data_IF_226851726824
#
_entry.id   IF_226851726824
#
_cell.length_a   1.000
_cell.length_b   1.000
_cell.length_c   1.000
_cell.angle_alpha   90.00
_cell.angle_beta   90.00
_cell.angle_gamma   90.00
#
_symmetry.space_group_name_H-M   'P 1'
#
loop_
_entity.id
_entity.type
_entity.pdbx_description
1 polymer ?
#
# COMPACT_ATOMS: atom_id res chain seq x y z
N UNK A 1 -21.52 -22.33 -7.76
CA UNK A 1 -20.03 -21.79 -8.89
C UNK A 1 -21.45 -22.43 -9.80
N UNK A 2 -20.15 -21.48 -11.45
CA UNK A 2 -21.20 -21.93 -12.79
C UNK A 2 -19.54 -23.03 -13.15
N UNK A 3 -20.03 -23.59 -14.06
CA UNK A 3 -19.39 -24.91 -14.92
C UNK A 3 -17.37 -24.21 -14.74
N UNK A 4 -17.29 -23.45 -14.91
CA UNK A 4 -16.39 -23.11 -15.39
C UNK A 4 -15.99 -22.08 -14.08
N UNK A 5 -16.04 -21.37 -12.94
CA UNK A 5 -16.26 -20.25 -12.21
C UNK A 5 -14.83 -20.67 -11.22
N UNK A 6 -14.16 -19.79 -11.18
CA UNK A 6 -13.01 -19.38 -10.47
C UNK A 6 -13.24 -18.41 -9.38
N UNK A 7 -12.73 -18.93 -7.99
CA UNK A 7 -12.89 -18.37 -7.09
C UNK A 7 -11.50 -17.73 -6.73
N UNK A 8 -11.55 -16.58 -6.58
CA UNK A 8 -9.82 -15.66 -5.91
C UNK A 8 -10.43 -14.83 -4.44
N UNK A 9 -9.78 -14.89 -4.08
CA UNK A 9 -9.68 -13.98 -2.05
C UNK A 9 -8.71 -12.63 -2.05
N UNK A 10 -9.14 -11.66 -1.70
CA UNK A 10 -8.41 -10.93 -1.04
C UNK A 10 -8.88 -10.39 0.28
N UNK A 11 -7.47 -9.76 0.99
CA UNK A 11 -8.41 -9.44 2.02
C UNK A 11 -7.60 -7.69 2.56
N UNK A 12 -7.83 -6.93 3.31
CA UNK A 12 -7.66 -5.75 3.31
C UNK A 12 -8.03 -5.74 5.34
N UNK A 13 -7.29 -4.75 5.81
CA UNK A 13 -7.27 -4.57 7.22
C UNK A 13 -7.26 -2.97 7.33
N UNK A 14 -7.87 -2.42 8.97
CA UNK A 14 -8.38 -1.11 9.18
C UNK A 14 -6.68 -0.74 9.70
N UNK A 15 -6.90 0.62 9.60
CA UNK A 15 -5.98 1.33 9.97
C UNK A 15 -5.11 1.05 11.59
N UNK A 16 -6.44 0.73 12.37
CA UNK A 16 -5.84 0.08 13.72
C UNK A 16 -5.27 -1.61 13.68
N UNK A 17 -5.25 -2.17 12.85
CA UNK A 17 -4.43 -3.21 13.31
C UNK A 17 -3.11 -3.25 12.98
N UNK A 18 -2.42 -4.13 14.19
CA UNK A 18 -1.22 -4.03 14.90
C UNK A 18 0.18 -3.35 13.38
N UNK A 19 0.23 -4.88 12.72
CA UNK A 19 0.89 -4.43 11.74
C UNK A 19 0.42 -2.85 11.27
N UNK A 20 -0.76 -2.39 10.92
CA UNK A 20 -0.62 -1.17 10.37
C UNK A 20 -0.61 0.01 11.35
N UNK A 21 -0.95 0.01 12.00
CA UNK A 21 -0.19 1.10 13.31
C UNK A 21 1.32 1.10 13.05
N UNK A 22 1.93 0.44 12.91
CA UNK A 22 3.31 0.17 12.55
C UNK A 22 3.69 0.84 11.35
N UNK A 23 2.78 0.41 10.50
CA UNK A 23 3.11 1.33 9.20
C UNK A 23 2.49 2.46 8.94
N UNK A 24 1.39 3.23 9.67
CA UNK A 24 1.25 4.46 9.97
C UNK A 24 2.29 5.13 10.85
N UNK A 25 2.72 4.56 11.77
CA UNK A 25 3.81 5.29 12.55
C UNK A 25 4.95 5.26 11.83
N UNK A 26 5.69 4.44 11.09
CA UNK A 26 6.69 4.39 10.36
C UNK A 26 6.81 5.15 9.21
N UNK A 27 5.42 5.70 8.79
CA UNK A 27 5.61 6.78 7.40
C UNK A 27 5.37 8.08 8.13
N UNK A 28 4.53 8.39 9.22
CA UNK A 28 4.26 9.71 9.65
C UNK A 28 6.19 10.03 9.98
N UNK A 29 7.06 9.40 10.67
CA UNK A 29 8.23 9.55 11.18
C UNK A 29 8.72 9.97 9.67
N UNK A 30 8.74 9.50 8.38
CA UNK A 30 9.32 9.69 7.76
C UNK A 30 8.15 11.12 6.73
N UNK A 31 7.11 11.24 7.08
CA UNK A 31 6.61 12.34 6.36
C UNK A 31 7.10 13.59 7.60
N UNK A 32 7.36 13.37 8.77
CA UNK A 32 8.00 14.51 9.51
C UNK A 32 9.05 15.06 8.62
N UNK A 33 9.77 13.61 8.85
CA UNK A 33 11.73 14.37 8.71
C UNK A 33 11.77 15.08 7.11
N UNK A 34 10.69 14.41 6.20
CA UNK A 34 10.86 14.64 4.73
C UNK A 34 10.22 16.41 4.90
N UNK A 35 9.42 16.81 5.47
CA UNK A 35 8.91 17.93 5.93
C UNK A 35 9.80 19.46 6.14
N UNK A 36 11.18 18.53 6.86
CA UNK A 36 12.20 19.32 7.59
C UNK A 36 13.29 19.37 6.56
N UNK A 37 13.18 18.15 5.89
CA UNK A 37 14.85 18.16 4.62
C UNK A 37 14.04 17.01 4.33
N UNK A 38 13.91 17.45 2.70
CA UNK A 38 13.28 16.90 1.73
C UNK A 38 14.20 15.37 1.30
N UNK A 39 15.40 15.60 1.34
CA UNK A 39 16.75 14.61 1.28
C UNK A 39 16.93 14.19 2.28
N UNK A 40 15.96 13.88 3.59
CA UNK A 40 16.15 12.88 4.43
C UNK A 40 16.64 11.41 3.96
N UNK A 41 17.35 10.57 4.36
CA UNK A 41 17.25 9.24 4.25
C UNK A 41 16.75 8.34 5.62
N UNK A 42 15.86 7.88 5.31
CA UNK A 42 14.94 7.08 5.67
C UNK A 42 14.98 5.56 6.17
N UNK A 43 15.03 4.82 6.65
CA UNK A 43 14.66 3.39 6.94
C UNK A 43 14.54 3.28 8.79
N UNK A 44 12.88 3.30 8.43
CA UNK A 44 12.76 3.29 10.05
C UNK A 44 11.26 1.95 10.04
N UNK A 45 11.40 1.07 10.98
CA UNK A 45 10.36 0.13 11.11
C UNK A 45 10.41 0.37 12.34
N UNK A 46 8.72 -0.17 12.77
CA UNK A 46 7.94 -0.05 13.89
C UNK A 46 7.78 -1.44 14.27
N UNK A 47 7.77 -1.93 15.77
CA UNK A 47 7.11 -2.95 16.68
C UNK A 47 6.14 -2.35 17.64
N UNK A 48 5.09 -3.23 17.86
CA UNK A 48 4.05 -2.63 18.61
C UNK A 48 3.77 -4.12 19.20
N UNK A 49 3.45 -3.88 20.71
CA UNK A 49 3.13 -4.96 21.83
C UNK A 49 1.98 -4.25 22.23
N UNK A 50 1.71 -5.11 23.71
CA UNK A 50 1.29 -4.53 24.75
C UNK A 50 1.75 -3.53 25.30
N UNK A 51 1.14 -2.39 25.30
CA UNK A 51 1.81 -0.95 26.42
C UNK A 51 2.65 -0.58 25.37
N UNK A 52 3.70 -0.80 24.66
CA UNK A 52 4.55 -0.66 23.94
C UNK A 52 4.48 -0.34 22.49
N UNK A 53 6.05 0.41 21.95
CA UNK A 53 6.21 0.63 20.41
C UNK A 53 7.62 0.90 20.77
N UNK A 54 8.29 -0.11 19.52
CA UNK A 54 9.67 0.13 19.44
C UNK A 54 10.03 0.85 17.96
N UNK A 55 10.58 2.19 17.75
CA UNK A 55 10.70 2.42 16.64
C UNK A 55 11.99 2.40 16.00
N UNK A 56 12.98 1.84 15.33
CA UNK A 56 14.51 1.26 15.31
C UNK A 56 14.59 1.70 13.89
N UNK A 57 16.02 1.64 13.32
CA UNK A 57 16.53 2.18 12.08
C UNK A 57 17.45 2.88 11.52
N UNK A 58 17.86 3.23 10.42
CA UNK A 58 18.95 4.30 10.37
C UNK A 58 17.83 5.36 9.56
N UNK A 59 18.63 6.86 10.16
CA UNK A 59 18.21 7.74 9.92
C UNK A 59 19.57 9.04 9.32
N UNK A 60 19.16 9.55 8.17
CA UNK A 60 20.11 10.97 7.91
C UNK A 60 19.85 11.88 7.76
N UNK A 61 19.73 13.26 8.73
CA UNK A 61 18.74 14.22 7.79
C UNK A 61 19.50 15.47 8.70
N UNK A 62 18.72 16.65 8.36
CA UNK A 62 19.00 17.96 8.78
C UNK A 62 18.13 18.51 9.72
N UNK A 63 16.62 17.65 9.29
CA UNK A 63 15.60 18.40 10.09
C UNK A 63 15.35 17.67 11.50
N UNK A 64 16.50 18.32 12.38
CA UNK A 64 16.75 18.24 13.92
C UNK A 64 15.45 18.31 14.69
N UNK A 65 14.89 19.25 14.89
CA UNK A 65 13.44 19.32 15.36
C UNK A 65 12.74 18.00 15.01
N UNK A 66 12.22 17.69 14.17
CA UNK A 66 11.28 16.65 14.08
C UNK A 66 11.99 15.25 14.04
N UNK A 67 13.29 15.09 14.27
CA UNK A 67 13.98 13.75 14.60
C UNK A 67 14.12 14.33 16.42
N UNK A 68 13.85 15.13 16.89
CA UNK A 68 14.15 15.12 18.38
C UNK A 68 12.76 15.02 18.69
N UNK A 69 11.39 15.60 18.19
CA UNK A 69 9.86 14.95 18.09
C UNK A 69 8.96 13.67 17.69
N UNK A 70 10.32 12.48 17.36
CA UNK A 70 9.63 10.94 16.68
C UNK A 70 8.44 10.71 18.02
N UNK A 71 8.85 10.99 19.32
CA UNK A 71 8.10 10.34 20.06
C UNK A 71 6.59 10.76 20.04
N UNK A 72 6.57 12.00 19.83
CA UNK A 72 4.78 12.58 19.75
C UNK A 72 4.68 12.55 18.62
N UNK A 73 5.35 12.48 17.81
CA UNK A 73 4.91 11.44 16.21
C UNK A 73 4.23 10.38 16.22
N UNK A 74 4.83 9.80 17.04
CA UNK A 74 4.37 8.25 17.25
C UNK A 74 3.08 8.21 17.90
N UNK A 75 2.97 8.74 19.14
CA UNK A 75 1.28 9.01 20.13
C UNK A 75 0.58 9.56 18.85
N UNK A 76 0.84 10.51 18.36
CA UNK A 76 -0.01 11.12 18.28
C UNK A 76 -0.78 10.46 16.38
N UNK A 77 -0.03 9.83 16.59
CA UNK A 77 -0.52 8.81 14.76
C UNK A 77 -1.30 7.85 15.74
N UNK A 78 -0.77 7.32 16.98
CA UNK A 78 -2.15 6.13 17.65
C UNK A 78 -3.15 7.00 18.08
N UNK A 79 -3.44 7.96 18.89
CA UNK A 79 -4.47 8.89 19.24
C UNK A 79 -5.41 8.69 17.59
N UNK A 80 -4.55 9.53 16.30
CA UNK A 80 -5.51 9.45 15.53
C UNK A 80 -6.32 8.56 14.85
N UNK A 81 -5.25 7.26 15.13
CA UNK A 81 -6.08 5.89 14.60
C UNK A 81 -7.46 5.54 15.43
N UNK A 82 -7.05 5.63 16.86
CA UNK A 82 -8.37 6.11 18.08
C UNK A 82 -8.15 5.29 18.83
N UNK A 83 -6.73 5.13 19.39
CA UNK A 83 -6.51 4.20 20.20
C UNK A 83 -6.25 5.63 21.88
N UNK A 84 -6.89 5.91 22.17
CA UNK A 84 -6.77 6.57 23.17
C UNK A 84 -7.40 6.48 24.36
N UNK A 85 -7.32 4.94 24.39
CA UNK A 85 -7.50 4.55 25.99
C UNK A 85 -7.51 2.87 26.28
N UNK A 86 -6.65 2.35 27.33
CA UNK A 86 -6.41 0.95 27.35
C UNK A 86 -7.60 0.10 27.26
N UNK A 87 -8.99 0.68 27.61
CA UNK A 87 -9.85 -0.18 26.95
C UNK A 87 -10.16 -0.83 25.77
N UNK A 88 -9.35 0.18 24.59
CA UNK A 88 -9.66 -0.74 23.42
C UNK A 88 -8.27 -1.54 22.91
N UNK A 89 -7.83 -1.83 23.93
CA UNK A 89 -6.22 -2.34 23.93
C UNK A 89 -5.17 -2.15 23.45
N UNK A 90 -4.95 -0.52 23.26
CA UNK A 90 -3.92 0.23 23.25
C UNK A 90 -4.04 1.53 23.64
N UNK A 91 -3.48 2.89 24.11
CA UNK A 91 -3.34 3.92 24.36
C UNK A 91 -2.00 4.66 24.27
N UNK A 92 -2.18 5.62 23.07
CA UNK A 92 -1.16 6.70 22.88
C UNK A 92 -0.69 7.63 23.54
N UNK A 93 -1.20 7.85 24.65
CA UNK A 93 -0.77 8.63 25.77
C UNK A 93 -0.18 7.89 26.46
N UNK A 94 -0.20 6.76 26.78
CA UNK A 94 0.66 5.71 28.23
C UNK A 94 2.02 5.16 27.87
N UNK A 95 1.39 4.80 26.70
CA UNK A 95 2.36 3.71 26.30
C UNK A 95 4.00 3.92 26.59
N UNK A 96 4.60 2.77 26.28
CA UNK A 96 6.18 3.06 26.34
C UNK A 96 6.49 3.38 25.24
N UNK A 97 7.19 4.25 24.51
CA UNK A 97 7.56 4.73 23.28
C UNK A 97 9.36 4.61 23.85
N UNK A 98 10.19 3.77 22.86
CA UNK A 98 11.40 2.71 22.25
C UNK A 98 12.08 3.64 21.54
N UNK A 99 12.63 4.37 21.23
CA UNK A 99 13.75 5.17 20.22
C UNK A 99 14.37 4.52 20.02
N UNK A 100 15.45 3.21 18.85
CA UNK A 100 16.43 2.85 18.44
C UNK A 100 16.90 3.22 16.99
N UNK A 101 17.57 4.61 17.05
CA UNK A 101 17.65 5.37 15.59
C UNK A 101 18.54 4.72 15.45
N UNK A 102 19.41 4.85 14.47
CA UNK A 102 21.29 4.84 14.44
C UNK A 102 21.35 5.78 13.11
N UNK A 103 22.37 5.80 12.55
CA UNK A 103 22.77 6.55 11.47
C UNK A 103 23.13 5.20 10.51
N UNK A 104 22.55 5.92 8.43
CA UNK A 104 23.03 5.40 7.49
C UNK A 104 24.48 4.93 7.20
N UNK A 105 24.94 3.72 6.75
CA UNK A 105 26.41 3.03 7.15
C UNK A 105 27.02 4.01 5.81
N UNK A 106 27.88 4.66 5.70
CA UNK A 106 29.04 5.31 4.71
C UNK A 106 29.11 4.44 3.68
N UNK A 107 29.31 2.98 3.77
CA UNK A 107 29.30 1.83 2.36
C UNK A 107 28.09 2.11 1.87
N UNK A 108 27.21 1.93 2.43
CA UNK A 108 25.92 2.33 1.23
C UNK A 108 25.48 3.32 0.99
N UNK A 109 25.85 4.83 1.72
CA UNK A 109 24.91 5.71 1.06
C UNK A 109 26.59 6.05 -0.22
N UNK A 110 27.62 5.41 -0.11
CA UNK A 110 28.50 5.92 -1.35
C UNK A 110 28.25 5.53 -2.57
N UNK A 111 27.32 3.86 -3.11
CA UNK A 111 26.62 3.62 -3.80
C UNK A 111 25.11 4.47 -4.25
N UNK A 112 24.44 4.94 -3.33
CA UNK A 112 22.98 5.47 -3.74
C UNK A 112 23.65 7.10 -3.86
N UNK A 113 24.45 7.45 -3.35
CA UNK A 113 24.89 8.81 -3.53
C UNK A 113 25.46 9.75 -4.73
N UNK A 114 26.49 8.27 -5.25
CA UNK A 114 27.50 8.56 -6.70
C UNK A 114 27.30 6.91 -7.03
N UNK A 115 26.36 6.47 -8.08
CA UNK A 115 26.11 5.56 -8.60
C UNK A 115 27.04 4.93 -9.42
N UNK A 116 27.67 4.04 -10.13
CA UNK A 116 28.46 3.01 -10.62
C UNK A 116 28.76 4.32 -12.14
N UNK A 117 27.31 4.22 -12.86
CA UNK A 117 27.70 4.43 -14.14
C UNK A 117 28.56 6.19 -13.98
N UNK A 118 28.23 6.64 -12.97
CA UNK A 118 28.89 8.21 -12.60
C UNK A 118 30.47 8.61 -12.21
N UNK A 119 30.40 6.92 -11.36
CA UNK A 119 31.88 7.23 -10.53
C UNK A 119 33.08 5.99 -11.63
N UNK A 120 32.37 5.25 -12.26
CA UNK A 120 33.50 4.31 -13.12
C UNK A 120 33.32 4.47 -14.44
N UNK A 121 32.18 4.95 -14.99
CA UNK A 121 31.73 4.80 -16.31
C UNK A 121 31.80 6.34 -16.88
N UNK A 122 31.70 7.57 -15.94
CA UNK A 122 32.42 8.58 -16.63
C UNK A 122 30.79 9.35 -17.10
N UNK A 123 29.27 8.39 -16.61
CA UNK A 123 28.25 9.51 -17.29
C UNK A 123 28.19 10.85 -16.88
N UNK A 124 27.60 11.81 -17.76
CA UNK A 124 27.65 12.81 -17.65
C UNK A 124 26.29 13.51 -17.09
N UNK A 125 25.46 12.67 -17.50
CA UNK A 125 23.61 13.01 -17.07
C UNK A 125 23.49 13.06 -15.50
N UNK A 126 23.08 13.82 -14.67
CA UNK A 126 23.03 13.93 -13.45
C UNK A 126 22.08 12.94 -12.54
N UNK A 127 21.03 12.87 -13.89
CA UNK A 127 20.29 11.16 -13.34
C UNK A 127 20.88 9.87 -13.15
N UNK A 128 22.39 10.25 -13.72
CA UNK A 128 23.27 9.03 -13.51
C UNK A 128 23.30 8.77 -12.35
N UNK A 129 23.76 9.74 -11.07
CA UNK A 129 24.13 9.98 -10.07
C UNK A 129 24.04 9.12 -8.89
N UNK A 130 22.21 8.84 -9.29
CA UNK A 130 22.03 8.07 -8.17
C UNK A 130 21.39 6.96 -8.68
N UNK A 131 21.89 6.01 -7.66
CA UNK A 131 21.87 4.50 -7.82
C UNK A 131 20.89 4.16 -6.82
N UNK A 132 20.25 2.47 -7.24
CA UNK A 132 19.63 1.97 -6.50
C UNK A 132 20.23 1.78 -5.60
N UNK A 133 19.68 1.70 -3.83
CA UNK A 133 19.50 2.27 -2.83
C UNK A 133 20.44 0.34 -2.45
N UNK A 134 19.75 -0.40 -3.03
CA UNK A 134 19.84 -1.79 -3.11
C UNK A 134 20.04 -2.74 -4.39
N UNK A 135 19.89 -3.91 -3.75
CA UNK A 135 19.48 -5.42 -5.17
C UNK A 135 18.09 -5.58 -5.34
N UNK A 136 17.15 -5.33 -6.12
CA UNK A 136 15.63 -6.25 -6.09
C UNK A 136 15.16 -5.97 -7.19
N UNK A 137 13.88 -6.72 -6.93
CA UNK A 137 12.91 -6.62 -8.48
C UNK A 137 11.27 -5.90 -7.80
N UNK A 138 11.06 -5.56 -8.34
CA UNK A 138 9.63 -4.63 -8.11
C UNK A 138 8.53 -5.10 -9.44
N UNK A 139 7.07 -5.16 -8.71
CA UNK A 139 6.39 -5.16 -9.64
C UNK A 139 5.43 -4.03 -9.35
N UNK A 140 4.61 -4.04 -10.85
CA UNK A 140 3.34 -3.30 -10.81
C UNK A 140 2.01 -3.73 -11.78
N UNK A 141 0.94 -3.75 -11.53
CA UNK A 141 -0.20 -4.02 -11.98
C UNK A 141 -1.00 -3.21 -12.51
N UNK A 142 -1.99 -3.09 -13.25
CA UNK A 142 -2.77 -2.88 -13.25
C UNK A 142 -4.39 -4.02 -14.56
N UNK A 143 -5.32 -3.98 -14.69
CA UNK A 143 -6.72 -4.89 -14.79
C UNK A 143 -7.78 -3.80 -15.10
N UNK A 144 -8.34 -4.26 -16.13
CA UNK A 144 -9.74 -3.71 -16.30
C UNK A 144 -10.91 -3.57 -15.24
N UNK A 145 -10.93 -4.22 -14.35
CA UNK A 145 -11.88 -5.00 -13.55
C UNK A 145 -12.86 -3.19 -12.72
N UNK A 146 -11.74 -2.60 -12.14
CA UNK A 146 -12.28 -0.95 -11.45
C UNK A 146 -11.96 0.10 -12.32
N UNK A 147 -13.16 1.07 -11.85
CA UNK A 147 -12.55 2.51 -12.93
C UNK A 147 -10.71 2.84 -12.22
N UNK A 148 -10.56 2.79 -11.32
CA UNK A 148 -9.24 2.86 -10.98
C UNK A 148 -8.02 1.91 -11.82
N UNK A 149 -8.31 0.88 -11.84
CA UNK A 149 -7.59 -0.32 -12.62
C UNK A 149 -7.01 -1.33 -11.72
N UNK A 150 -7.50 -1.54 -10.81
CA UNK A 150 -7.13 -2.37 -9.48
C UNK A 150 -8.01 -3.91 -9.84
N UNK A 151 -7.59 -4.95 -9.49
CA UNK A 151 -8.55 -5.99 -9.16
C UNK A 151 -9.57 -5.79 -8.19
N UNK A 152 -10.79 -6.22 -8.38
CA UNK A 152 -11.93 -6.06 -7.65
C UNK A 152 -11.43 -6.06 -6.50
N UNK A 153 -11.46 -8.13 -6.09
CA UNK A 153 -11.32 -8.41 -4.67
C UNK A 153 -10.67 -7.65 -3.56
N UNK A 154 -9.22 -6.95 -4.15
CA UNK A 154 -8.76 -6.28 -3.29
C UNK A 154 -9.19 -4.83 -3.10
N UNK A 155 -10.00 -4.42 -4.58
CA UNK A 155 -10.65 -2.81 -4.30
C UNK A 155 -12.14 -2.68 -2.98
N UNK A 156 -12.52 -3.71 -3.25
CA UNK A 156 -13.61 -3.94 -2.58
C UNK A 156 -13.19 -4.38 -0.82
N UNK A 157 -12.05 -5.10 -0.78
CA UNK A 157 -11.59 -5.29 0.52
C UNK A 157 -11.04 -3.98 1.32
N UNK A 158 -10.41 -3.14 0.78
CA UNK A 158 -10.27 -1.97 0.80
C UNK A 158 -11.64 -0.99 1.31
N UNK A 159 -11.91 -0.80 0.38
CA UNK A 159 -13.50 -0.24 0.64
C UNK A 159 -14.18 -0.10 1.49
N UNK A 160 -14.59 -1.45 2.03
CA UNK A 160 -14.94 -2.56 3.37
C UNK A 160 -13.92 -1.71 4.58
N UNK A 161 -12.99 -2.39 4.61
CA UNK A 161 -12.05 -1.84 5.67
C UNK A 161 -11.72 -0.33 5.70
N UNK A 162 -12.26 0.76 5.01
CA UNK A 162 -11.93 1.91 5.09
C UNK A 162 -13.69 2.20 5.36
N UNK A 163 -14.21 1.80 5.05
CA UNK A 163 -15.68 2.04 5.32
C UNK A 163 -16.21 1.38 7.10
N UNK A 164 -15.37 0.81 7.29
CA UNK A 164 -15.30 0.58 9.26
C UNK A 164 -14.51 1.32 9.78
N UNK A 165 -13.63 1.82 9.24
CA UNK A 165 -13.01 3.21 9.75
C UNK A 165 -13.73 4.00 10.02
N UNK A 166 -14.61 4.35 8.42
CA UNK A 166 -15.06 5.64 8.56
C UNK A 166 -16.52 5.65 9.68
N UNK A 167 -17.24 4.51 9.89
CA UNK A 167 -18.51 4.45 10.37
C UNK A 167 -18.11 4.32 12.26
N UNK A 168 -17.21 4.08 12.33
CA UNK A 168 -16.58 4.14 14.03
C UNK A 168 -16.15 5.81 14.21
N UNK A 169 -14.96 6.26 13.13
CA UNK A 169 -15.16 7.94 13.61
C UNK A 169 -15.88 9.10 13.65
N UNK A 170 -16.82 8.40 12.62
CA UNK A 170 -17.93 9.62 12.69
C UNK A 170 -19.48 9.38 13.75
N UNK A 171 -18.61 8.82 14.54
CA UNK A 171 -20.03 7.84 15.44
C UNK A 171 -21.49 6.87 15.26
N UNK A 172 -21.53 6.59 14.14
CA UNK A 172 -22.31 6.23 13.30
C UNK A 172 -22.41 5.13 13.84
N UNK A 173 -21.31 3.84 13.90
CA UNK A 173 -21.61 2.41 15.41
C UNK A 173 -19.73 3.31 16.17
N UNK A 174 -20.06 3.66 17.20
CA UNK A 174 -19.63 4.36 18.27
C UNK A 174 -18.88 3.02 19.16
N UNK A 175 -19.33 1.98 19.39
CA UNK A 175 -19.23 0.57 19.86
C UNK A 175 -17.94 -0.01 19.25
N UNK A 176 -17.54 0.14 17.86
CA UNK A 176 -16.52 -0.26 17.29
C UNK A 176 -15.20 0.81 17.63
N UNK A 177 -14.46 -0.64 17.85
CA UNK A 177 -13.08 -0.59 18.00
C UNK A 177 -11.95 -0.59 16.85
N UNK A 178 -10.58 0.36 17.22
CA UNK A 178 -9.62 0.44 15.65
C UNK A 178 -9.58 -0.82 14.64
N UNK A 179 -9.37 -1.76 15.56
CA UNK A 179 -8.80 -2.89 14.99
C UNK A 179 -9.98 -3.85 14.27
N UNK A 180 -9.19 -4.65 12.61
CA UNK A 180 -10.21 -5.19 12.15
C UNK A 180 -10.00 -5.70 10.68
N UNK A 181 -10.54 -6.55 10.08
CA UNK A 181 -10.41 -7.03 8.66
C UNK A 181 -11.17 -7.11 7.72
N UNK A 182 -10.93 -7.33 6.46
CA UNK A 182 -12.27 -7.58 5.54
C UNK A 182 -11.52 -8.52 4.25
N UNK A 183 -12.20 -9.65 4.24
CA UNK A 183 -11.83 -10.50 2.85
C UNK A 183 -13.00 -10.33 1.76
N UNK A 184 -12.83 -10.92 0.67
CA UNK A 184 -13.66 -10.73 0.02
C UNK A 184 -13.23 -11.97 -1.23
N UNK A 185 -13.88 -12.75 -1.49
CA UNK A 185 -14.14 -13.90 -2.27
C UNK A 185 -14.87 -13.15 -3.59
N UNK A 186 -14.21 -12.72 -5.15
CA UNK A 186 -15.16 -13.17 -6.00
C UNK A 186 -15.02 -14.15 -6.84
N UNK A 187 -16.32 -14.95 -7.45
CA UNK A 187 -16.48 -15.97 -8.65
C UNK A 187 -16.02 -15.48 -10.13
N UNK A 188 -14.98 -15.27 -10.99
CA UNK A 188 -14.69 -15.02 -11.76
C UNK A 188 -15.05 -15.90 -13.15
N UNK A 189 -15.48 -15.54 -14.43
CA UNK A 189 -16.08 -16.13 -15.00
C UNK A 189 -15.24 -15.96 -16.46
N UNK A 190 -14.39 -16.45 -17.25
CA UNK A 190 -13.63 -16.13 -18.42
C UNK A 190 -12.72 -14.80 -17.97
N UNK A 191 -12.46 -15.09 -16.63
CA UNK A 191 -11.18 -13.84 -16.22
C UNK A 191 -12.35 -12.02 -16.14
N UNK A 192 -13.31 -12.33 -16.16
CA UNK A 192 -14.02 -11.21 -15.80
C UNK A 192 -15.30 -11.40 -14.34
N UNK A 193 -14.97 -10.34 -13.52
CA UNK A 193 -16.19 -10.77 -12.20
C UNK A 193 -17.60 -10.84 -12.29
N UNK A 194 -17.55 -11.90 -11.64
CA UNK A 194 -19.32 -12.37 -12.20
C UNK A 194 -20.10 -12.42 -10.76
N UNK A 195 -19.87 -12.97 -9.79
CA UNK A 195 -20.40 -12.93 -8.63
C UNK A 195 -19.41 -12.65 -7.36
N UNK A 196 -20.38 -11.62 -6.32
CA UNK A 196 -19.73 -11.89 -5.43
C UNK A 196 -19.83 -13.06 -3.89
N UNK A 197 -19.47 -14.04 -4.09
CA UNK A 197 -19.34 -15.20 -3.29
C UNK A 197 -19.03 -15.23 -2.09
N UNK A 198 -18.16 -14.43 -1.41
CA UNK A 198 -18.30 -14.10 0.08
C UNK A 198 -17.58 -13.26 0.42
N UNK A 199 -18.13 -12.26 1.71
CA UNK A 199 -17.25 -11.67 2.09
C UNK A 199 -17.30 -12.04 3.85
N UNK A 200 -15.99 -11.56 4.43
CA UNK A 200 -15.57 -11.78 5.86
C UNK A 200 -15.49 -10.37 6.42
N UNK A 201 -16.13 -10.07 7.61
CA UNK A 201 -15.64 -8.99 8.50
C UNK A 201 -15.71 -9.22 9.68
N UNK A 202 -14.45 -9.14 9.98
CA UNK A 202 -14.16 -9.10 11.44
C UNK A 202 -13.72 -7.96 11.84
N UNK A 203 -14.23 -7.45 13.02
CA UNK A 203 -13.78 -5.89 13.81
C UNK A 203 -14.31 -6.24 15.31
N UNK A 204 -13.22 -5.61 15.48
CA UNK A 204 -13.02 -5.08 17.51
C UNK A 204 -14.39 -4.43 17.86
N UNK A 205 -14.86 -4.70 18.80
CA UNK A 205 -15.92 -3.79 19.43
C UNK A 205 -15.98 -3.63 21.10
N UNK A 206 -16.50 -3.04 21.60
CA UNK A 206 -17.15 -3.04 23.06
C UNK A 206 -17.39 -4.48 23.21
N UNK A 207 -17.29 -4.69 24.89
CA UNK A 207 -18.04 -5.45 25.33
C UNK A 207 -19.57 -5.47 25.37
N UNK A 208 -20.20 -6.59 25.78
CA UNK A 208 -21.45 -6.62 25.79
C UNK A 208 -22.56 -6.49 24.40
N UNK A 209 -22.30 -5.78 23.56
CA UNK A 209 -22.63 -5.58 22.23
C UNK A 209 -22.88 -7.25 21.84
N UNK A 210 -24.70 -7.27 21.30
CA UNK A 210 -25.20 -8.61 21.04
C UNK A 210 -24.57 -8.74 19.38
N UNK A 211 -23.62 -9.73 19.21
CA UNK A 211 -23.60 -9.91 18.07
C UNK A 211 -24.41 -10.33 16.83
N UNK A 212 -25.28 -11.00 16.89
CA UNK A 212 -26.49 -11.58 15.89
C UNK A 212 -27.12 -10.11 16.01
N UNK A 213 -27.82 -9.58 16.73
CA UNK A 213 -29.20 -8.86 17.15
C UNK A 213 -28.56 -6.83 16.41
N UNK A 214 -27.25 -6.87 17.10
CA UNK A 214 -26.68 -5.97 16.73
C UNK A 214 -25.91 -5.73 16.01
N UNK A 215 -24.22 -6.20 15.71
CA UNK A 215 -23.24 -6.28 15.33
C UNK A 215 -23.20 -6.56 13.28
N UNK A 216 -24.07 -7.90 13.15
CA UNK A 216 -24.39 -8.03 12.09
C UNK A 216 -24.92 -7.58 11.43
N UNK A 217 -26.38 -7.16 11.91
CA UNK A 217 -27.12 -6.13 11.17
C UNK A 217 -26.53 -5.15 10.85
N UNK A 218 -25.54 -4.38 11.81
CA UNK A 218 -25.50 -2.97 11.72
C UNK A 218 -24.18 -3.08 10.45
N UNK A 219 -23.33 -4.09 10.61
CA UNK A 219 -21.95 -4.08 9.56
C UNK A 219 -23.02 -4.28 8.15
N UNK A 220 -23.57 -5.07 7.97
CA UNK A 220 -24.72 -5.50 6.58
C UNK A 220 -25.09 -3.90 5.98
N UNK A 221 -25.59 -3.30 7.02
CA UNK A 221 -26.35 -2.01 6.48
C UNK A 221 -25.18 -0.71 6.72
N UNK A 222 -24.67 -0.73 7.33
CA UNK A 222 -23.80 0.57 7.40
C UNK A 222 -22.80 0.35 6.29
N UNK A 223 -21.79 -0.57 6.40
CA UNK A 223 -20.47 -0.97 5.86
C UNK A 223 -20.72 -1.65 4.52
N UNK A 224 -21.30 -2.94 4.78
CA UNK A 224 -21.54 -3.75 2.85
C UNK A 224 -22.49 -3.05 2.25
N UNK A 225 -23.91 -3.48 2.17
CA UNK A 225 -24.86 -2.38 1.28
C UNK A 225 -24.11 -1.51 0.87
N UNK A 226 -23.57 -0.06 2.12
CA UNK A 226 -22.70 0.95 1.40
C UNK A 226 -22.03 0.71 0.27
N UNK A 227 -21.15 0.08 0.83
CA UNK A 227 -20.31 -0.24 -0.35
C UNK A 227 -20.44 -0.34 -1.67
N UNK A 228 -21.76 -1.50 -1.46
CA UNK A 228 -22.15 -2.38 -2.79
C UNK A 228 -23.13 -1.30 -3.13
N UNK A 229 -23.38 -0.73 -2.71
CA UNK A 229 -24.20 0.70 -3.36
C UNK A 229 -23.27 1.48 -4.01
N UNK A 230 -21.85 1.94 -3.64
CA UNK A 230 -21.09 3.01 -4.09
C UNK A 230 -20.09 2.70 -5.27
N UNK A 231 -19.66 1.03 -4.90
CA UNK A 231 -19.31 0.43 -5.93
C UNK A 231 -19.81 0.56 -7.53
N UNK A 232 -21.01 -0.08 -7.30
CA UNK A 232 -22.31 0.02 -8.46
C UNK A 232 -21.55 -0.72 -9.69
N UNK A 233 -20.84 -2.12 -9.46
CA UNK A 233 -20.06 -2.60 -10.92
C UNK A 233 -21.19 -3.65 -11.26
N UNK A 234 -21.11 -3.02 -13.14
CA UNK A 234 -22.01 -3.32 -13.93
C UNK A 234 -22.39 -4.77 -13.93
N UNK A 235 -21.52 -5.98 -13.90
CA UNK A 235 -21.28 -7.49 -14.02
C UNK A 235 -21.35 -7.81 -12.74
N UNK A 236 -21.20 -7.41 -11.30
CA UNK A 236 -20.99 -8.02 -9.99
C UNK A 236 -22.71 -8.40 -9.84
N UNK A 237 -23.14 -10.17 -9.63
CA UNK A 237 -23.90 -10.52 -9.04
C UNK A 237 -23.84 -10.44 -7.45
N UNK A 238 -24.04 -9.70 -6.26
CA UNK A 238 -24.09 -9.72 -5.27
C UNK A 238 -25.22 -10.26 -4.56
N UNK A 239 -26.20 -10.59 -4.96
CA UNK A 239 -27.59 -11.03 -4.75
C UNK A 239 -27.81 -12.26 -3.72
N UNK A 240 -26.30 -13.38 -3.66
CA UNK A 240 -26.59 -14.85 -3.17
C UNK A 240 -25.30 -14.52 -2.14
N UNK A 241 -24.49 -13.15 -1.83
CA UNK A 241 -23.13 -13.14 -1.17
C UNK A 241 -23.67 -13.93 0.10
N UNK A 242 -22.56 -14.67 0.53
CA UNK A 242 -22.82 -15.43 1.88
C UNK A 242 -21.63 -14.35 2.38
N UNK A 243 -21.88 -14.10 3.88
CA UNK A 243 -21.56 -12.76 4.39
C UNK A 243 -21.42 -13.03 5.57
N UNK A 244 -20.23 -13.44 6.43
CA UNK A 244 -19.70 -13.87 7.81
C UNK A 244 -19.20 -12.05 8.72
N UNK A 245 -19.86 -11.85 10.32
CA UNK A 245 -19.22 -11.24 10.54
C UNK A 245 -19.03 -11.76 11.85
N UNK A 246 -17.64 -11.04 12.53
CA UNK A 246 -17.28 -12.10 13.42
C UNK A 246 -17.77 -13.48 13.85
N UNK A 247 -17.01 -14.23 12.89
CA UNK A 247 -17.57 -16.10 12.28
C UNK A 247 -16.69 -16.60 14.06
N UNK A 248 -15.87 -16.23 14.64
CA UNK A 248 -14.96 -16.82 15.66
C UNK A 248 -15.70 -16.45 17.15
N UNK A 249 -17.14 -15.35 16.83
CA UNK A 249 -17.69 -14.92 17.69
C UNK A 249 -16.74 -13.34 18.39
N UNK A 250 -16.84 -13.24 19.86
CA UNK A 250 -16.52 -11.89 20.52
C UNK A 250 -15.39 -11.52 20.29
N UNK A 251 -15.09 -10.19 19.20
CA UNK A 251 -13.34 -9.56 19.76
C UNK A 251 -13.84 -8.29 20.46
N UNK A 252 -13.81 -8.43 21.24
CA UNK A 252 -13.16 -7.23 22.42
C UNK A 252 -11.56 -7.21 22.65
N UNK A 253 -10.76 -7.84 22.89
CA UNK A 253 -9.42 -8.02 22.87
C UNK A 253 -8.72 -7.58 21.15
N UNK A 254 -8.25 -6.81 21.03
CA UNK A 254 -8.13 -6.50 19.71
C UNK A 254 -6.89 -5.06 19.99
N UNK A 255 -6.09 -5.04 18.53
CA UNK A 255 -4.99 -4.04 18.74
C UNK A 255 -4.09 -4.71 18.97
N UNK A 256 -2.56 -3.93 19.52
CA UNK A 256 -1.40 -4.60 20.01
C UNK A 256 -1.69 -5.41 21.44
N UNK A 257 -2.98 -5.47 21.88
CA UNK A 257 -2.95 -6.33 23.64
C UNK A 257 -3.18 -7.85 22.77
N UNK A 258 -3.87 -7.93 21.51
CA UNK A 258 -4.38 -8.95 21.02
C UNK A 258 -3.25 -9.85 20.50
N UNK A 259 -2.18 -8.76 19.20
CA UNK A 259 -1.25 -9.47 18.25
C UNK A 259 -0.11 -8.39 18.48
N UNK A 260 1.03 -8.99 18.48
CA UNK A 260 2.10 -7.85 18.26
C UNK A 260 2.04 -7.54 16.64
N UNK A 261 2.54 -6.30 16.15
CA UNK A 261 2.61 -5.51 14.94
C UNK A 261 3.89 -5.80 14.87
N UNK A 262 4.82 -5.57 13.43
CA UNK A 262 5.56 -5.16 12.70
C UNK A 262 5.56 -4.09 11.27
N UNK A 263 6.56 -3.11 11.19
CA UNK A 263 6.42 -2.48 9.37
C UNK A 263 6.68 -3.90 8.49
N UNK A 264 5.86 -3.40 7.52
CA UNK A 264 5.88 -4.43 6.04
C UNK A 264 5.49 -5.74 6.43
N UNK A 265 4.50 -6.13 7.20
CA UNK A 265 3.97 -7.43 7.62
C UNK A 265 2.38 -7.81 6.41
N UNK A 266 1.79 -6.46 5.58
CA UNK A 266 1.13 -6.80 4.88
C UNK A 266 1.39 -6.29 3.66
N UNK A 267 2.42 -6.60 2.76
CA UNK A 267 2.85 -5.96 1.30
C UNK A 267 2.17 -6.24 0.75
N UNK A 268 1.31 -7.86 0.92
CA UNK A 268 0.39 -8.55 -0.02
C UNK A 268 -1.12 -6.82 -0.13
N UNK A 269 -1.52 -6.82 1.04
CA UNK A 269 -2.49 -5.71 1.02
C UNK A 269 -2.37 -4.43 0.48
N UNK A 270 -0.81 -4.38 0.88
CA UNK A 270 -0.31 -2.92 0.26
C UNK A 270 -0.17 -2.91 -1.27
N UNK A 271 -0.60 -3.68 -1.59
CA UNK A 271 -0.16 -3.67 -3.32
C UNK A 271 -1.77 -4.60 -4.18
N UNK A 272 -1.38 -5.81 -4.60
CA UNK A 272 -2.85 -5.78 -5.58
C UNK A 272 -3.46 -7.00 -4.70
N UNK A 273 -3.12 -7.73 -3.67
CA UNK A 273 -3.86 -8.35 -2.88
C UNK A 273 -3.93 -9.85 -3.36
N UNK A 274 -2.68 -10.15 -3.74
CA UNK A 274 -2.26 -11.88 -4.29
C UNK A 274 -2.45 -11.73 -5.52
N UNK A 275 -3.42 -10.70 -6.57
CA UNK A 275 -3.17 -11.14 -7.90
C UNK A 275 -2.37 -10.85 -9.17
N UNK A 276 -1.55 -10.28 -8.11
CA UNK A 276 0.02 -9.93 -8.91
C UNK A 276 1.02 -10.60 -8.29
N UNK A 277 2.36 -10.64 -9.13
CA UNK A 277 2.88 -10.82 -8.44
C UNK A 277 4.05 -9.84 -7.60
N UNK A 278 5.48 -10.59 -6.05
CA UNK A 278 5.17 -9.19 -5.51
C UNK A 278 7.02 -9.88 -5.12
N UNK A 279 7.87 -8.59 -5.50
CA UNK A 279 9.48 -8.38 -4.79
C UNK A 279 9.96 -8.74 -3.71
N UNK A 280 9.05 -8.64 -2.61
CA UNK A 280 9.19 -9.01 -1.70
C UNK A 280 9.77 -7.30 -0.34
N UNK A 281 9.76 -6.72 -1.37
CA UNK A 281 9.94 -5.26 -0.59
C UNK A 281 8.88 -4.83 0.06
N UNK A 282 9.24 -3.87 1.42
CA UNK A 282 8.19 -3.11 1.89
C UNK A 282 8.04 -1.67 1.34
N UNK A 283 7.31 -0.91 1.86
CA UNK A 283 7.11 0.17 1.40
C UNK A 283 7.48 1.17 2.80
N UNK A 284 6.72 1.04 3.67
CA UNK A 284 6.41 2.22 5.03
C UNK A 284 7.70 2.28 5.72
N UNK A 285 7.98 3.55 5.80
CA UNK A 285 9.43 3.90 6.97
C UNK A 285 10.57 4.42 5.78
N UNK A 286 10.15 3.73 4.76
CA UNK A 286 11.81 3.93 3.57
C UNK A 286 11.38 5.52 3.12
N UNK A 287 12.45 6.44 2.62
CA UNK A 287 12.13 7.28 1.83
C UNK A 287 12.96 6.35 0.14
N UNK A 288 12.21 7.92 -0.86
CA UNK A 288 12.28 7.36 -1.89
C UNK A 288 13.58 7.23 -2.66
N UNK A 289 14.58 7.32 -2.04
CA UNK A 289 15.85 6.59 -2.68
C UNK A 289 15.90 4.79 -2.66
N UNK A 290 14.76 3.97 -2.11
CA UNK A 290 14.66 2.96 -1.24
C UNK A 290 14.09 2.54 -2.84
N UNK A 291 14.43 1.92 -3.63
CA UNK A 291 13.43 0.89 -5.15
C UNK A 291 12.62 0.30 -4.79
N UNK A 292 12.64 -0.05 -3.48
CA UNK A 292 11.71 -1.16 -3.16
C UNK A 292 10.10 -0.56 -3.34
N UNK A 293 10.47 1.23 -2.67
CA UNK A 293 9.27 1.81 -2.43
C UNK A 293 8.68 2.60 -4.15
N UNK A 294 10.12 3.18 -4.27
CA UNK A 294 10.07 4.15 -5.45
C UNK A 294 9.35 3.70 -6.92
N UNK A 295 10.60 2.66 -7.08
CA UNK A 295 10.34 1.50 -8.33
C UNK A 295 8.88 0.68 -8.52
N UNK A 296 8.46 0.19 -7.06
CA UNK A 296 7.30 -0.30 -7.48
C UNK A 296 5.96 1.22 -7.56
N UNK A 297 6.33 1.77 -7.14
CA UNK A 297 5.39 3.12 -7.82
C UNK A 297 5.43 3.46 -9.24
N UNK A 298 6.32 3.68 -9.36
CA UNK A 298 6.74 3.71 -10.60
C UNK A 298 6.96 2.20 -11.93
N UNK A 299 6.47 1.12 -11.27
CA UNK A 299 5.91 0.14 -11.91
C UNK A 299 4.39 0.21 -12.03
N UNK A 300 3.66 0.61 -11.15
CA UNK A 300 1.96 0.82 -10.91
C UNK A 300 2.21 1.44 -11.51
N UNK A 301 2.34 2.89 -12.12
CA UNK A 301 2.65 4.13 -12.84
C UNK A 301 2.54 3.82 -14.50
N UNK A 302 3.55 2.55 -14.57
CA UNK A 302 3.48 2.30 -16.04
C UNK A 302 2.65 1.21 -16.59
N UNK A 303 2.29 -0.10 -15.24
CA UNK A 303 1.24 -0.36 -15.46
C UNK A 303 -0.69 0.04 -15.91
N UNK A 304 -0.80 0.91 -15.15
CA UNK A 304 -1.97 1.90 -15.21
C UNK A 304 -2.01 2.68 -16.05
N UNK A 305 -0.80 3.37 -16.89
CA UNK A 305 -0.78 3.96 -18.29
C UNK A 305 -1.01 3.03 -19.69
N UNK A 306 -0.42 1.25 -19.38
CA UNK A 306 -0.62 0.75 -20.75
C UNK A 306 -1.90 0.37 -20.36
N UNK A 307 -2.69 -0.09 -20.09
CA UNK A 307 -3.99 -0.27 -19.34
C UNK A 307 -5.11 0.60 -20.35
N UNK A 308 -4.98 1.71 -19.42
CA UNK A 308 -5.67 2.88 -19.77
C UNK A 308 -5.37 3.19 -21.19
N UNK A 309 -4.16 3.11 -21.63
CA UNK A 309 -3.80 3.47 -23.39
C UNK A 309 -4.54 2.34 -24.25
N UNK A 310 -5.20 1.67 -23.50
CA UNK A 310 -5.65 0.37 -24.05
C UNK A 310 -5.02 -0.66 -25.24
N UNK A 311 -3.68 -1.06 -24.69
CA UNK A 311 -2.53 -1.38 -25.09
C UNK A 311 -2.66 -2.97 -24.91
N UNK A 312 -3.68 -3.13 -23.25
CA UNK A 312 -4.13 -4.04 -22.68
C UNK A 312 -4.92 -3.97 -21.90
N UNK A 313 -5.96 -5.17 -21.58
CA UNK A 313 -6.52 -5.36 -20.64
C UNK A 313 -5.96 -5.35 -19.35
N UNK A 314 -5.27 -6.13 -18.96
CA UNK A 314 -4.15 -6.48 -17.91
C UNK A 314 -2.89 -6.68 -18.23
N UNK A 315 -1.99 -6.35 -17.61
CA UNK A 315 -0.48 -5.90 -17.41
C UNK A 315 -0.19 -6.17 -15.92
N UNK A 316 1.33 -7.14 -16.28
CA UNK A 316 1.65 -6.67 -15.09
C UNK A 316 3.44 -6.99 -15.58
N UNK A 317 4.15 -5.48 -14.97
CA UNK A 317 5.43 -5.04 -15.06
C UNK A 317 6.21 -5.68 -14.20
N UNK A 318 7.39 -6.41 -14.46
CA UNK A 318 8.75 -6.55 -13.26
C UNK A 318 9.69 -5.18 -13.96
N UNK A 319 10.69 -4.78 -12.83
CA UNK A 319 12.00 -3.77 -12.75
C UNK A 319 13.06 -4.83 -12.10
N UNK A 320 13.89 -4.58 -12.20
CA UNK A 320 14.97 -5.34 -11.69
C UNK A 320 16.03 -4.24 -11.53
N UNK A 321 16.79 -3.78 -10.34
CA UNK A 321 17.79 -3.37 -10.04
C UNK A 321 19.21 -3.72 -9.20
N UNK A 322 20.50 -3.29 -9.07
CA UNK A 322 21.46 -4.08 -9.09
C UNK A 322 22.10 -2.49 -7.82
N UNK A 323 21.87 -3.15 -7.18
CA UNK A 323 22.70 -2.09 -5.79
C UNK A 323 23.85 -1.30 -6.55
N UNK A 324 23.91 0.58 -6.54
CA UNK A 324 24.74 1.00 -6.46
C UNK A 324 24.71 1.62 -8.09
N UNK A 325 23.80 0.82 -9.08
CA UNK A 325 23.46 1.23 -10.21
C UNK A 325 22.21 1.98 -10.63
N UNK A 326 22.53 2.87 -11.69
CA UNK A 326 21.36 3.98 -12.19
C UNK A 326 20.31 3.67 -13.00
N UNK A 327 20.98 2.57 -14.07
CA UNK A 327 20.09 2.07 -15.01
C UNK A 327 19.46 0.60 -14.07
N UNK A 328 18.30 0.36 -14.73
CA UNK A 328 17.71 -1.29 -14.50
C UNK A 328 18.40 -2.17 -15.13
N UNK A 329 18.60 -3.19 -14.55
CA UNK A 329 19.29 -4.22 -14.64
C UNK A 329 18.09 -5.24 -15.84
N UNK A 330 16.95 -5.13 -15.59
CA UNK A 330 15.79 -5.90 -16.37
C UNK A 330 14.53 -5.66 -16.48
N UNK A 331 13.95 -5.94 -17.15
CA UNK A 331 12.26 -5.37 -17.27
C UNK A 331 11.74 -6.30 -18.28
N UNK A 332 10.38 -6.51 -17.49
CA UNK A 332 9.51 -8.08 -18.14
C UNK A 332 8.19 -7.01 -18.12
N UNK A 333 7.68 -7.56 -18.94
CA UNK A 333 6.04 -7.21 -19.49
C UNK A 333 4.89 -8.28 -19.66
N UNK A 334 4.39 -9.00 -18.77
CA UNK A 334 3.48 -9.94 -19.17
C UNK A 334 1.96 -9.53 -19.32
N UNK A 335 1.22 -9.67 -20.39
CA UNK A 335 -0.19 -9.37 -20.85
C UNK A 335 -1.01 -10.28 -20.57
N UNK A 336 -0.47 -11.30 -20.18
CA UNK A 336 -1.89 -12.25 -19.69
C UNK A 336 -2.42 -12.38 -21.05
N UNK A 337 -2.10 -12.34 -22.50
CA UNK A 337 -3.12 -12.77 -23.50
C UNK A 337 -3.81 -11.75 -23.72
N UNK A 338 -3.93 -10.87 -23.29
CA UNK A 338 -4.99 -9.21 -23.68
C UNK A 338 -4.04 -8.08 -24.39
N UNK A 339 -3.39 -8.85 -24.48
CA UNK A 339 -2.73 -7.25 -25.73
C UNK A 339 -3.71 -6.98 -27.04
N UNK A 340 -3.44 -5.97 -27.30
CA UNK A 340 -4.32 -5.33 -28.31
C UNK A 340 -3.41 -5.37 -29.65
N UNK A 341 -2.10 -5.37 -29.34
CA UNK A 341 -0.95 -5.12 -30.26
C UNK A 341 0.20 -5.95 -30.15
N UNK A 342 1.46 -6.23 -30.51
CA UNK A 342 2.37 -7.04 -29.78
C UNK A 342 2.92 -6.79 -28.81
N UNK A 343 3.01 -7.80 -27.85
CA UNK A 343 3.36 -7.55 -26.80
C UNK A 343 4.87 -6.91 -26.59
N UNK A 344 5.82 -7.51 -27.40
CA UNK A 344 7.47 -7.30 -27.36
C UNK A 344 7.24 -5.63 -28.35
N UNK A 345 6.29 -5.16 -28.80
CA UNK A 345 6.07 -3.63 -29.01
C UNK A 345 6.62 -2.90 -27.55
N UNK A 346 5.43 -3.53 -27.13
CA UNK A 346 4.95 -2.85 -25.76
C UNK A 346 6.10 -2.70 -25.23
N UNK A 347 6.84 -3.98 -25.07
CA UNK A 347 8.03 -3.87 -24.01
C UNK A 347 9.31 -2.87 -24.70
N UNK A 348 9.05 -2.58 -25.99
CA UNK A 348 10.31 -1.94 -26.23
C UNK A 348 9.92 -0.12 -25.93
N UNK A 349 9.10 0.47 -26.31
CA UNK A 349 8.17 1.70 -26.13
C UNK A 349 8.60 1.87 -24.65
N UNK A 350 7.95 1.67 -23.52
CA UNK A 350 8.21 1.36 -22.41
C UNK A 350 9.22 2.25 -21.98
N UNK A 351 10.80 1.80 -22.25
CA UNK A 351 11.52 2.28 -21.43
C UNK A 351 11.75 3.69 -22.78
N UNK A 352 11.20 3.78 -23.80
CA UNK A 352 11.15 5.26 -24.70
C UNK A 352 10.23 6.42 -23.95
N UNK A 353 9.50 5.65 -23.08
CA UNK A 353 8.66 6.98 -22.52
C UNK A 353 8.40 7.28 -20.73
N UNK A 354 9.09 5.90 -20.40
CA UNK A 354 9.02 6.29 -18.96
C UNK A 354 10.96 5.99 -18.58
N UNK A 355 11.70 6.92 -17.80
CA UNK A 355 12.98 6.88 -17.39
C UNK A 355 12.69 6.08 -15.92
N UNK A 356 13.30 5.02 -15.99
CA UNK A 356 13.02 3.88 -15.00
C UNK A 356 14.55 4.32 -14.17
N UNK A 357 15.53 5.04 -14.45
CA UNK A 357 16.57 5.36 -13.52
C UNK A 357 15.72 6.03 -12.10
N UNK A 358 16.59 5.33 -10.98
CA UNK A 358 15.86 6.02 -9.41
C UNK A 358 15.72 7.20 -9.59
N UNK A 359 16.47 8.35 -10.00
CA UNK A 359 16.85 9.21 -9.58
C UNK A 359 15.55 10.02 -10.45
N UNK A 360 15.56 9.69 -11.80
CA UNK A 360 14.19 10.33 -12.73
C UNK A 360 12.76 9.80 -12.03
N UNK A 361 12.35 8.51 -11.83
CA UNK A 361 11.28 8.13 -10.55
C UNK A 361 11.22 9.06 -9.71
N UNK A 362 12.14 9.15 -8.93
CA UNK A 362 11.90 10.73 -7.50
C UNK A 362 11.78 11.94 -8.34
N UNK A 363 12.13 12.36 -9.25
CA UNK A 363 11.77 13.83 -9.94
C UNK A 363 10.19 13.41 -10.91
N UNK A 364 9.68 12.31 -11.48
CA UNK A 364 9.03 12.47 -12.34
C UNK A 364 7.31 12.18 -11.67
N UNK A 365 7.62 11.47 -10.53
CA UNK A 365 6.78 11.24 -9.24
C UNK A 365 6.62 12.30 -8.40
N UNK A 366 7.43 13.03 -8.50
CA UNK A 366 7.51 14.36 -6.93
C UNK A 366 7.85 13.81 -6.01
N UNK A 367 8.61 12.94 -5.56
CA UNK A 367 8.42 11.51 -4.62
C UNK A 367 9.06 12.09 -3.33
N UNK A 368 9.62 13.64 -3.40
CA UNK A 368 10.21 14.33 -2.25
C UNK A 368 9.62 14.87 -1.52
N UNK A 369 8.30 14.69 -1.15
CA UNK A 369 7.16 15.10 -0.54
C UNK A 369 6.66 14.77 0.63
N UNK A 370 5.77 14.93 1.52
CA UNK A 370 5.46 14.35 2.79
C UNK A 370 4.19 13.74 2.81
N UNK A 371 3.99 12.33 1.42
CA UNK A 371 2.96 12.31 0.89
C UNK A 371 2.59 10.25 1.18
N UNK A 372 3.32 9.93 2.17
CA UNK A 372 3.31 8.84 2.81
C UNK A 372 2.61 8.06 3.71
N UNK A 373 2.31 8.67 4.92
CA UNK A 373 1.37 8.55 6.00
C UNK A 373 -0.11 7.82 5.79
N UNK A 374 -0.41 8.87 4.67
CA UNK A 374 -2.12 8.58 4.45
C UNK A 374 -2.18 7.19 3.52
N UNK A 375 -0.81 6.54 2.80
CA UNK A 375 -0.85 5.12 1.99
C UNK A 375 -0.89 3.72 3.00
N UNK A 376 -0.43 4.55 4.35
CA UNK A 376 -0.15 3.00 5.18
C UNK A 376 -1.09 2.42 5.75
N UNK A 377 -2.75 3.06 5.12
CA UNK A 377 -3.40 1.81 5.49
C UNK A 377 -4.54 1.78 3.68
N UNK A 378 -5.13 0.80 3.11
CA UNK A 378 -6.19 0.96 2.44
C UNK A 378 -5.42 0.84 1.37
N UNK A 379 -4.50 0.39 0.97
CA UNK A 379 -3.61 0.20 -0.37
C UNK A 379 -2.76 1.19 -0.55
N UNK A 380 -1.76 1.42 -1.00
CA UNK A 380 -0.50 2.17 -1.63
C UNK A 380 -1.38 2.64 -3.19
N UNK A 381 -2.15 2.04 -3.56
CA UNK A 381 -2.60 1.53 -5.75
C UNK A 381 -4.07 1.53 -5.29
N UNK A 382 -4.37 2.55 -6.51
CA UNK A 382 -5.97 2.80 -6.60
C UNK A 382 -7.15 3.18 -6.04
N UNK A 383 -6.20 4.45 -4.96
CA UNK A 383 -6.47 5.24 -4.22
C UNK A 383 -7.28 6.68 -5.15
N UNK A 384 -8.54 6.99 -4.92
CA UNK A 384 -9.09 7.62 -5.39
C UNK A 384 -9.39 8.79 -4.61
N UNK A 385 -9.23 8.70 -3.12
CA UNK A 385 -9.53 9.50 -2.12
C UNK A 385 -8.40 11.10 -2.16
N UNK A 386 -7.20 10.62 -2.62
CA UNK A 386 -6.14 11.34 -2.24
C UNK A 386 -5.35 11.04 -3.80
N UNK A 387 -4.77 12.33 -3.87
CA UNK A 387 -3.73 12.41 -4.51
C UNK A 387 -2.00 12.12 -4.84
N UNK A 388 -2.15 11.17 -5.93
CA UNK A 388 -0.75 10.55 -5.57
C UNK A 388 -0.24 9.90 -7.10
N UNK A 389 1.12 10.52 -7.40
CA UNK A 389 1.58 10.91 -8.52
C UNK A 389 1.95 9.49 -9.40
N UNK A 390 1.99 8.37 -8.99
CA UNK A 390 1.64 7.04 -9.29
C UNK A 390 0.66 6.08 -9.95
N UNK A 391 -0.57 7.34 -9.60
CA UNK A 391 -1.68 6.54 -10.12
C UNK A 391 -2.21 7.60 -11.49
N UNK A 392 -1.36 8.50 -11.73
CA UNK A 392 -1.78 9.66 -12.88
C UNK A 392 -1.49 9.19 -14.38
N UNK A 393 -2.58 9.46 -15.00
CA UNK A 393 -2.85 8.74 -16.74
C UNK A 393 -2.06 9.60 -17.93
N UNK A 394 -0.76 10.31 -17.26
CA UNK A 394 -0.03 11.56 -18.04
C UNK A 394 0.79 10.84 -18.84
N UNK A 395 0.89 9.57 -19.38
CA UNK A 395 1.53 9.01 -20.37
C UNK A 395 0.81 7.68 -21.22
N UNK A 396 -0.57 8.45 -21.26
CA UNK A 396 -1.58 7.79 -22.41
C UNK A 396 -1.38 8.11 -23.43
N UNK A 397 -1.71 9.12 -23.61
CA UNK A 397 -0.94 9.82 -25.18
C UNK A 397 0.51 9.48 -25.55
N UNK A 398 1.44 9.43 -25.26
CA UNK A 398 2.80 9.22 -25.30
C UNK A 398 3.25 7.96 -25.52
N UNK A 399 2.51 6.85 -25.48
CA UNK A 399 2.11 5.34 -25.67
C UNK A 399 1.62 5.31 -26.41
N UNK A 400 0.62 5.55 -27.03
CA UNK A 400 -0.52 5.79 -27.93
C UNK A 400 0.20 6.08 -29.44
N UNK A 401 1.49 7.36 -29.20
CA UNK A 401 1.68 7.76 -30.00
C UNK A 401 3.37 6.77 -30.72
N UNK A 402 3.61 5.66 -29.60
CA UNK A 402 4.97 5.32 -29.94
C UNK A 402 4.19 3.82 -30.13
N UNK A 403 3.10 3.69 -30.29
CA UNK A 403 3.00 2.29 -31.08
C UNK A 403 2.34 2.81 -32.20
#
# INVERSE_FOLDING_TARGET
>A
MSENGRLFTSESVTEGHPDKICDAISDSVLDALLAGDPRSRVAVETLVTTGQVHVVGEVTTSAKEAFADITNTVRKRILDIGYDHSDKGFDGETCGVNIGIGRQSPDIAQGVDTAHETRVEGAADPLDSQGAGDQGLMFGYAISDTPELMPLPIALAHRLARKLTEVRKNGTLDYLRPDGKTQVTIEYEDNVPARLDTVVVSTQHADGIDLEKTLDPDIRKHVLETVLKELAHETLDSSSTRVLVNPTGKFVVGGPMGDAGLTGRKIIVDTYGGWARHGGGAFSGKDPSKVDRSAAYAMRWVAKNIVAAGLAERVEVQVAYAIGKAAPVGLFIETFGTATVDPVKIEKIVPEVFDLRPGAIVRDLDLLRPIYAPTAAYGHFGRTDIDLPWERLDKVDDLKRAV
#
